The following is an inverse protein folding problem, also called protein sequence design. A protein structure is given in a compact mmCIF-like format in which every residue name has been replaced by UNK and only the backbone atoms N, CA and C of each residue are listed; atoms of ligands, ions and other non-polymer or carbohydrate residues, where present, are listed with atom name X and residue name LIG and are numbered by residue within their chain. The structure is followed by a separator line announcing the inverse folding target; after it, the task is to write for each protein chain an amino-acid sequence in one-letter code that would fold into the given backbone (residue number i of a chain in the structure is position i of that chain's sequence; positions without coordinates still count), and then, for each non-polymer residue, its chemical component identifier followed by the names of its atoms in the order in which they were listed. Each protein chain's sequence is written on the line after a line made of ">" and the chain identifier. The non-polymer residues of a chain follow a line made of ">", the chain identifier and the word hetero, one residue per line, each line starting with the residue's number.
data_IF_459498935277
#
_entry.id   IF_459498935277
#
_cell.length_a   1.000
_cell.length_b   1.000
_cell.length_c   1.000
_cell.angle_alpha   90.00
_cell.angle_beta   90.00
_cell.angle_gamma   90.00
#
_symmetry.space_group_name_H-M   'P 1'
#
loop_
_entity.id
_entity.type
_entity.pdbx_description
1 polymer ?
#
# COMPACT_ATOMS: atom_id res chain seq x y z
N UNK A 1 -19.48 1.31 -22.45
CA UNK A 1 -18.11 2.44 -22.08
C UNK A 1 -18.99 3.08 -20.53
N UNK A 2 -17.97 2.77 -19.50
CA UNK A 2 -18.29 3.41 -18.33
C UNK A 2 -17.78 4.77 -19.28
N UNK A 3 -19.29 5.66 -18.26
CA UNK A 3 -18.73 7.20 -18.56
C UNK A 3 -17.79 7.62 -17.40
N UNK A 4 -17.00 8.94 -18.28
CA UNK A 4 -16.25 9.45 -17.14
C UNK A 4 -16.43 9.48 -15.72
N UNK A 5 -17.13 9.89 -15.48
CA UNK A 5 -17.48 9.90 -14.11
C UNK A 5 -17.19 8.19 -13.11
N UNK A 6 -17.55 7.38 -13.81
CA UNK A 6 -17.36 6.16 -13.55
C UNK A 6 -15.63 5.67 -13.00
N UNK A 7 -15.17 5.99 -13.97
CA UNK A 7 -13.87 5.73 -14.34
C UNK A 7 -12.54 6.71 -13.12
N UNK A 8 -13.21 7.96 -12.52
CA UNK A 8 -12.43 8.48 -11.55
C UNK A 8 -12.72 7.88 -10.19
N UNK A 9 -13.75 7.49 -9.85
CA UNK A 9 -14.43 6.94 -8.36
C UNK A 9 -13.63 5.34 -8.30
N UNK A 10 -13.36 4.70 -9.65
CA UNK A 10 -13.06 3.57 -9.58
C UNK A 10 -11.42 3.12 -9.39
N UNK A 11 -10.80 4.14 -9.82
CA UNK A 11 -9.17 3.71 -9.44
C UNK A 11 -8.75 4.00 -8.49
N UNK A 12 -9.19 5.23 -7.52
CA UNK A 12 -9.30 5.01 -6.17
C UNK A 12 -9.55 4.40 -5.45
N UNK A 13 -10.41 3.66 -5.61
CA UNK A 13 -11.33 2.33 -4.83
C UNK A 13 -10.53 1.10 -4.97
N UNK A 14 -10.12 0.62 -6.39
CA UNK A 14 -8.76 -0.22 -6.68
C UNK A 14 -7.69 0.05 -5.79
N UNK A 15 -7.10 1.10 -5.56
CA UNK A 15 -6.34 1.29 -4.84
C UNK A 15 -6.29 1.25 -3.68
N UNK A 16 -7.45 1.89 -2.99
CA UNK A 16 -8.00 1.17 -1.53
C UNK A 16 -8.23 -0.25 -1.30
N UNK A 17 -8.68 -0.87 -2.16
CA UNK A 17 -8.96 -2.23 -2.29
C UNK A 17 -7.04 -2.96 -1.92
N UNK A 18 -6.43 -2.75 -3.10
CA UNK A 18 -5.26 -3.26 -3.32
C UNK A 18 -4.24 -3.03 -1.69
N UNK A 19 -4.53 -2.05 -1.36
CA UNK A 19 -3.72 -1.27 -0.15
C UNK A 19 -4.61 -2.31 0.98
N UNK A 20 -5.76 -2.77 1.37
CA UNK A 20 -6.60 -3.43 1.99
C UNK A 20 -5.66 -4.66 2.11
N UNK A 21 -5.97 -5.54 0.78
CA UNK A 21 -5.27 -6.69 0.37
C UNK A 21 -3.69 -6.75 0.83
N UNK A 22 -2.86 -5.74 1.04
CA UNK A 22 -1.11 -5.92 0.98
C UNK A 22 -1.86 -5.74 2.91
N UNK A 23 -2.07 -5.00 3.53
CA UNK A 23 -2.50 -5.21 4.73
C UNK A 23 -2.82 -6.65 5.67
N UNK A 24 -3.67 -6.73 4.35
CA UNK A 24 -3.93 -8.43 4.83
C UNK A 24 -2.82 -9.56 5.02
N UNK A 25 -2.14 -9.75 3.60
CA UNK A 25 -0.91 -9.93 3.27
C UNK A 25 0.34 -9.90 4.42
N UNK A 26 0.07 -8.76 4.77
CA UNK A 26 1.66 -8.37 5.86
C UNK A 26 1.16 -9.15 7.01
N UNK A 27 -0.25 -8.73 7.60
CA UNK A 27 -0.59 -9.47 8.78
C UNK A 27 -0.69 -10.72 9.01
N UNK A 28 -1.33 -11.63 8.38
CA UNK A 28 -1.70 -12.78 8.29
C UNK A 28 -0.28 -13.72 7.68
N UNK A 29 -0.09 -13.38 6.65
CA UNK A 29 1.47 -14.26 5.88
C UNK A 29 2.50 -13.76 6.59
N UNK A 30 2.87 -12.55 6.58
CA UNK A 30 4.07 -12.07 6.74
C UNK A 30 4.73 -11.85 8.11
N UNK A 31 3.80 -11.24 9.29
CA UNK A 31 4.17 -11.48 10.81
C UNK A 31 4.20 -12.63 11.24
N UNK A 32 3.22 -13.85 10.86
CA UNK A 32 3.42 -14.99 11.53
C UNK A 32 4.79 -15.26 10.79
N UNK A 33 5.01 -15.60 9.53
CA UNK A 33 6.70 -15.79 9.44
C UNK A 33 7.59 -16.04 9.91
N UNK A 34 7.87 -14.28 10.29
CA UNK A 34 8.78 -13.70 10.84
C UNK A 34 8.95 -13.57 12.61
N UNK A 35 7.78 -13.70 12.98
CA UNK A 35 7.66 -14.59 14.52
C UNK A 35 7.99 -16.10 14.56
N UNK A 36 7.89 -16.98 13.47
CA UNK A 36 8.04 -17.98 13.65
C UNK A 36 9.70 -18.52 12.91
N UNK A 37 10.08 -17.80 12.21
CA UNK A 37 11.89 -17.25 11.89
C UNK A 37 12.49 -17.05 12.81
N UNK A 38 12.75 -17.39 13.73
CA UNK A 38 13.89 -17.58 14.96
C UNK A 38 15.25 -17.33 13.52
N UNK A 39 15.70 -16.41 12.85
CA UNK A 39 16.77 -16.08 12.56
C UNK A 39 17.91 -15.67 13.00
N UNK A 40 19.47 -16.27 13.22
CA UNK A 40 20.16 -15.79 13.78
C UNK A 40 20.80 -14.21 13.37
N UNK A 41 20.59 -13.63 14.38
CA UNK A 41 20.74 -11.79 14.14
C UNK A 41 19.28 -11.41 13.65
N UNK A 42 18.25 -11.53 13.18
CA UNK A 42 16.80 -10.65 13.03
C UNK A 42 16.44 -11.07 14.65
N UNK A 43 16.18 -9.89 15.12
CA UNK A 43 15.14 -9.68 16.31
C UNK A 43 14.35 -9.28 16.12
N UNK A 44 12.77 -10.47 16.16
CA UNK A 44 11.77 -10.32 15.73
C UNK A 44 11.02 -8.97 16.84
N UNK A 45 11.87 -8.71 17.61
CA UNK A 45 11.32 -7.12 18.66
C UNK A 45 11.15 -6.30 17.82
N UNK A 46 12.23 -6.21 16.94
CA UNK A 46 12.05 -4.90 16.08
C UNK A 46 11.42 -4.86 14.65
N UNK A 47 11.38 -6.12 14.33
CA UNK A 47 10.52 -6.20 12.84
C UNK A 47 9.18 -6.40 13.32
N UNK A 48 8.54 -6.88 14.03
CA UNK A 48 6.88 -7.37 14.38
C UNK A 48 6.42 -6.20 14.64
N UNK A 49 6.85 -5.23 15.31
CA UNK A 49 6.18 -3.70 15.66
C UNK A 49 6.49 -2.86 14.59
N UNK A 50 7.09 -3.20 13.06
CA UNK A 50 7.02 -2.40 12.02
C UNK A 50 6.31 -2.78 11.20
N UNK A 51 6.39 -4.05 11.22
CA UNK A 51 5.01 -4.62 10.35
C UNK A 51 3.70 -4.03 10.28
N UNK A 52 3.47 -3.99 11.86
CA UNK A 52 2.17 -3.69 12.14
C UNK A 52 2.24 -1.99 11.65
N UNK A 53 3.27 -1.42 12.07
CA UNK A 53 3.14 0.26 11.88
C UNK A 53 2.87 -0.03 10.39
N UNK A 54 3.40 -0.84 9.47
CA UNK A 54 3.28 -0.67 8.34
C UNK A 54 2.07 -0.93 7.61
N UNK A 55 1.00 -2.00 8.53
CA UNK A 55 0.15 -2.34 8.07
C UNK A 55 -1.43 -1.34 8.31
N UNK A 56 -1.10 -0.09 9.48
CA UNK A 56 -1.97 0.94 10.33
C UNK A 56 -1.57 2.20 9.00
N UNK A 57 -0.40 2.23 8.28
CA UNK A 57 -0.41 2.59 7.58
C UNK A 57 -1.53 2.74 6.23
N UNK A 58 -1.07 1.55 5.45
CA UNK A 58 -1.74 0.65 4.92
C UNK A 58 -3.41 1.16 4.61
N UNK A 59 -4.09 0.66 6.28
CA UNK A 59 -5.29 0.72 6.31
C UNK A 59 -5.89 2.27 6.65
N UNK A 60 -5.00 2.57 6.97
CA UNK A 60 -4.99 4.43 7.51
C UNK A 60 -5.15 5.28 5.32
N UNK A 61 -4.05 4.78 4.36
CA UNK A 61 -4.06 5.21 3.43
C UNK A 61 -5.56 4.80 2.67
N UNK A 62 -5.78 3.56 3.04
CA UNK A 62 -7.30 3.03 2.14
C UNK A 62 -8.29 3.51 2.73
N UNK A 63 -8.38 4.22 4.19
CA UNK A 63 -9.41 4.83 4.30
C UNK A 63 -9.86 6.60 4.07
N UNK A 64 -8.35 6.56 3.45
CA UNK A 64 -8.59 8.23 2.77
C UNK A 64 -8.83 8.03 1.49
N UNK A 65 -8.65 7.09 0.82
CA UNK A 65 -8.97 6.97 -0.73
C UNK A 65 -10.51 6.63 -0.89
N UNK A 66 -10.86 5.76 0.32
CA UNK A 66 -11.98 5.53 0.27
C UNK A 66 -12.85 7.01 0.29
N UNK A 67 -12.22 7.79 1.79
CA UNK A 67 -12.78 9.09 2.33
C UNK A 67 -13.24 10.17 0.85
N UNK A 68 -11.90 10.16 0.49
CA UNK A 68 -11.96 10.26 -1.40
C UNK A 68 -13.18 10.12 -1.72
N UNK A 69 -12.99 9.13 -2.07
CA UNK A 69 -14.34 8.62 -3.23
C UNK A 69 -15.54 8.70 -2.70
N UNK A 70 -16.08 8.93 -1.38
CA UNK A 70 -17.36 9.37 -0.71
C UNK A 70 -17.67 10.77 -0.65
N UNK A 71 -16.48 10.99 -0.09
CA UNK A 71 -17.37 12.90 0.18
C UNK A 71 -17.12 13.59 -1.12
N UNK A 72 -16.16 13.50 -2.24
CA UNK A 72 -15.54 14.51 -2.96
C UNK A 72 -16.26 14.07 -4.69
N UNK A 73 -17.80 14.83 -4.15
CA UNK A 73 -18.45 14.76 -5.34
C UNK A 73 -18.04 15.89 -6.55
N UNK A 74 -17.04 16.35 -6.25
CA UNK A 74 -16.33 17.56 -7.07
C UNK A 74 -15.02 17.50 -6.86
N UNK A 75 -14.41 17.87 -7.63
CA UNK A 75 -12.94 18.26 -7.80
C UNK A 75 -12.13 19.57 -6.62
N UNK A 76 -12.08 19.21 -6.18
CA UNK A 76 -11.63 19.98 -4.47
C UNK A 76 -10.53 20.00 -4.66
N UNK A 77 -9.46 20.89 -4.70
CA UNK A 77 -7.86 21.61 -4.98
C UNK A 77 -7.65 20.80 -3.63
N UNK A 78 -7.83 20.24 -2.28
CA UNK A 78 -7.76 19.98 -1.32
C UNK A 78 -7.83 18.01 -1.54
N UNK A 79 -8.80 17.16 -2.14
CA UNK A 79 -8.60 16.17 -2.47
C UNK A 79 -7.81 15.66 -3.53
N UNK A 80 -7.73 16.09 -4.09
CA UNK A 80 -6.33 16.30 -5.38
C UNK A 80 -5.38 16.10 -5.03
N UNK A 81 -4.84 17.23 -3.55
CA UNK A 81 -3.54 17.03 -3.23
C UNK A 81 -3.69 15.84 -2.17
N UNK A 82 -4.71 15.39 -1.52
CA UNK A 82 -4.63 13.98 -0.83
C UNK A 82 -4.46 12.76 -1.70
N UNK A 83 -4.88 13.00 -2.90
CA UNK A 83 -4.68 11.64 -3.38
C UNK A 83 -3.16 12.07 -3.86
N UNK A 84 -2.46 13.05 -4.03
CA UNK A 84 -1.34 13.22 -4.64
C UNK A 84 -0.75 12.32 -3.48
N UNK A 85 -0.28 13.14 -2.05
CA UNK A 85 0.47 13.19 -1.19
C UNK A 85 0.08 11.42 -0.44
N UNK A 86 -1.33 10.82 -0.37
CA UNK A 86 -1.49 9.64 -0.49
C UNK A 86 -0.50 8.53 -1.10
N UNK A 87 -1.10 9.21 -2.65
CA UNK A 87 -0.06 8.12 -3.44
C UNK A 87 1.30 8.17 -3.87
N UNK A 88 2.16 9.50 -3.14
CA UNK A 88 3.48 9.39 -2.89
C UNK A 88 4.00 8.47 -1.34
N UNK A 89 3.32 9.28 -0.63
CA UNK A 89 3.28 7.99 0.62
C UNK A 89 3.15 6.95 0.28
N UNK A 90 2.43 5.81 -0.46
CA UNK A 90 2.29 4.71 -0.15
C UNK A 90 3.52 4.03 -1.16
N UNK A 91 3.89 4.79 -2.32
CA UNK A 91 5.05 4.41 -3.24
C UNK A 91 6.72 4.65 -2.16
N UNK A 92 6.58 5.31 -1.09
CA UNK A 92 7.76 4.88 -0.15
C UNK A 92 7.51 3.96 0.62
N UNK A 93 6.29 3.92 1.35
CA UNK A 93 5.93 2.62 2.04
C UNK A 93 6.68 1.16 1.39
N UNK A 94 6.15 1.27 -0.29
CA UNK A 94 6.46 0.32 -1.08
C UNK A 94 8.15 0.06 -1.03
N UNK A 95 8.50 1.81 -0.92
CA UNK A 95 10.42 1.49 -0.96
C UNK A 95 11.11 1.07 0.22
N UNK A 96 10.44 1.56 1.25
CA UNK A 96 10.61 0.94 2.27
C UNK A 96 10.64 -0.57 2.40
N UNK A 97 9.46 -1.32 2.29
CA UNK A 97 9.43 -2.40 2.17
C UNK A 97 10.10 -3.24 1.43
N UNK A 98 10.40 -2.96 0.09
CA UNK A 98 11.49 -3.70 -1.06
C UNK A 98 12.96 -3.81 -0.33
N UNK A 99 13.03 -2.21 0.73
CA UNK A 99 14.20 -2.47 1.47
C UNK A 99 14.40 -3.80 2.35
N UNK A 100 13.50 -3.64 3.40
CA UNK A 100 13.07 -4.62 4.21
C UNK A 100 12.97 -5.89 3.54
N UNK A 101 13.01 -6.12 2.17
CA UNK A 101 12.97 -7.75 1.34
C UNK A 101 13.84 -8.37 1.01
N UNK A 102 14.70 -6.82 1.41
CA UNK A 102 16.43 -7.54 0.70
C UNK A 102 17.10 -8.22 1.74
N UNK A 103 17.01 -7.58 2.95
CA UNK A 103 17.64 -8.37 4.13
C UNK A 103 17.30 -10.18 4.78
N UNK A 104 15.94 -10.19 3.84
CA UNK A 104 16.01 -11.71 4.35
C UNK A 104 16.32 -13.09 2.75
N UNK A 105 16.81 -12.16 1.62
CA UNK A 105 17.61 -13.13 0.76
C UNK A 105 19.02 -13.40 1.16
N UNK A 106 19.45 -12.97 1.86
CA UNK A 106 21.21 -13.68 2.81
C UNK A 106 21.29 -14.62 3.60
N UNK A 107 19.37 -14.81 4.32
CA UNK A 107 19.56 -15.99 5.38
C UNK A 107 18.80 -17.23 4.78
N UNK A 108 18.68 -17.45 3.72
CA UNK A 108 18.07 -18.91 3.39
C UNK A 108 17.06 -18.93 2.93
N UNK A 109 16.28 -20.76 2.60
CA UNK A 109 15.45 -20.99 2.12
C UNK A 109 14.32 -20.53 2.51
N UNK A 110 14.05 -20.79 3.89
CA UNK A 110 12.53 -20.37 4.96
C UNK A 110 12.03 -19.31 4.62
N UNK A 111 13.14 -17.93 4.38
CA UNK A 111 12.97 -16.30 4.24
C UNK A 111 12.42 -16.26 2.94
N UNK A 112 12.66 -17.19 1.80
CA UNK A 112 12.15 -16.51 0.24
C UNK A 112 10.65 -16.81 0.13
N UNK A 113 9.47 -17.47 1.38
CA UNK A 113 8.58 -16.74 1.08
C UNK A 113 8.36 -15.63 1.65
N UNK A 114 8.51 -14.88 2.97
CA UNK A 114 8.44 -13.81 3.45
C UNK A 114 8.93 -12.95 1.93
N UNK A 115 10.52 -12.92 1.48
CA UNK A 115 10.77 -11.73 0.36
C UNK A 115 9.53 -12.20 -0.87
N UNK A 116 9.33 -13.15 -1.31
CA UNK A 116 8.46 -13.27 -2.14
C UNK A 116 6.72 -12.58 -1.99
N UNK A 117 6.37 -12.39 -0.54
CA UNK A 117 5.15 -12.01 0.02
C UNK A 117 5.50 -10.86 -0.15
N UNK A 118 6.56 -9.94 0.27
CA UNK A 118 6.62 -8.78 0.85
C UNK A 118 7.75 -8.13 -0.64
N UNK A 119 7.69 -8.49 -1.40
CA UNK A 119 7.87 -7.90 -3.06
C UNK A 119 6.80 -7.83 -3.71
N UNK A 120 5.91 -8.95 -3.88
CA UNK A 120 4.39 -8.94 -3.96
C UNK A 120 3.75 -7.52 -3.84
N UNK A 121 3.52 -7.04 -1.97
CA UNK A 121 3.39 -5.62 -1.46
C UNK A 121 3.97 -4.66 -1.80
N UNK A 122 5.43 -4.63 -2.31
CA UNK A 122 5.75 -3.44 -3.10
C UNK A 122 5.12 -3.85 -4.45
N UNK A 123 5.32 -4.23 -5.44
CA UNK A 123 4.40 -4.15 -6.85
C UNK A 123 2.72 -4.17 -6.52
N UNK A 124 2.15 -4.34 -5.61
CA UNK A 124 1.03 -3.86 -5.30
C UNK A 124 0.94 -2.45 -4.83
N UNK A 125 2.04 -1.53 -4.27
CA UNK A 125 1.73 -0.74 -3.64
C UNK A 125 1.88 0.80 -4.34
N UNK A 126 3.24 0.01 -5.58
CA UNK A 126 3.54 0.98 -7.00
C UNK A 126 2.29 0.73 -7.48
N UNK A 127 1.61 -0.48 -7.85
CA UNK A 127 0.39 -0.04 -8.59
C UNK A 127 -0.55 0.55 -8.17
N UNK A 128 -1.09 0.75 -6.55
CA UNK A 128 -1.35 1.80 -5.73
C UNK A 128 -1.39 2.80 -5.81
N UNK A 129 -0.31 3.56 -5.60
CA UNK A 129 0.38 4.84 -5.59
C UNK A 129 -0.17 5.62 -7.12
N UNK A 130 0.37 4.33 -8.03
CA UNK A 130 0.34 5.18 -9.23
C UNK A 130 -1.25 5.09 -9.71
N UNK A 131 -1.94 4.23 -9.82
CA UNK A 131 -3.44 4.34 -9.57
C UNK A 131 -4.03 5.89 -8.90
N UNK A 132 -3.39 5.98 -7.55
CA UNK A 132 -3.78 7.53 -7.27
C UNK A 132 -3.44 8.47 -7.65
N UNK A 133 -2.36 8.67 -8.42
CA UNK A 133 -1.90 9.68 -9.00
C UNK A 133 -2.63 9.89 -10.23
N UNK A 134 -2.67 8.70 -10.67
CA UNK A 134 -3.88 8.97 -12.30
C UNK A 134 -4.63 9.19 -11.72
N UNK A 135 -5.74 9.06 -10.50
CA UNK A 135 -6.64 9.58 -9.71
C UNK A 135 -6.91 10.75 -10.33
N UNK A 136 -5.69 11.51 -9.44
CA UNK A 136 -5.94 12.91 -9.28
C UNK A 136 -5.61 13.54 -10.40
N UNK A 137 -4.89 13.24 -11.75
CA UNK A 137 -4.60 13.68 -12.89
C UNK A 137 -5.63 13.91 -13.77
N UNK A 138 -6.96 12.79 -14.00
CA UNK A 138 -7.72 12.68 -14.32
C UNK A 138 -9.13 12.91 -14.24
N UNK A 139 -9.24 13.32 -12.94
CA UNK A 139 -10.17 14.33 -12.17
C UNK A 139 -10.51 15.08 -12.99
N UNK A 140 -12.15 15.39 -13.50
CA UNK A 140 -12.69 16.59 -14.55
C UNK A 140 -12.66 18.25 -13.55
N UNK A 141 -11.74 18.77 -14.64
CA UNK A 141 -11.97 20.19 -13.81
C UNK A 141 -13.64 21.15 -13.52
N UNK A 142 -13.66 21.57 -12.95
CA UNK A 142 -15.05 22.56 -12.81
C UNK A 142 -14.58 23.42 -14.42
N UNK A 143 -15.72 23.07 -15.08
CA UNK A 143 -16.19 24.29 -16.09
C UNK A 143 -16.52 25.50 -15.21
#
# INVERSE_FOLDING_TARGET
>A
MPTISARWRFLPAVSGILLGAVALVVAVGVIPLVRAGSVANMTPDRAVPAFWVTVGIHLLAAAVLFLVVTLSENRSWISTSALFVTGVAILLVGFALGDAAKAPLETGAPMQAVTAMLLGCVAADVLAGALAIAAARIRPARA
#
